data_IF_622928530990
#
_entry.id   IF_622928530990
#
_cell.length_a   1.000
_cell.length_b   1.000
_cell.length_c   1.000
_cell.angle_alpha   90.00
_cell.angle_beta   90.00
_cell.angle_gamma   90.00
#
_symmetry.space_group_name_H-M   'P 1'
#
loop_
_entity.id
_entity.type
_entity.pdbx_description
1 polymer ?
#
# COMPACT_ATOMS: atom_id res chain seq x y z
N UNK A 1 33.84 41.45 26.33
CA UNK A 1 33.43 41.49 25.28
C UNK A 1 34.37 40.23 24.16
N UNK A 2 33.79 39.17 24.50
CA UNK A 2 34.69 38.10 24.13
C UNK A 2 34.21 37.06 22.50
N UNK A 3 33.34 37.50 21.98
CA UNK A 3 31.93 36.68 21.50
C UNK A 3 32.74 37.35 19.65
N UNK A 4 33.62 38.06 19.29
CA UNK A 4 34.22 38.31 18.26
C UNK A 4 35.34 37.39 17.81
N UNK A 5 35.78 36.91 18.86
CA UNK A 5 37.21 36.06 18.83
C UNK A 5 36.82 34.52 18.31
N UNK A 6 35.58 33.71 18.84
CA UNK A 6 35.23 32.70 19.28
C UNK A 6 34.49 32.53 17.47
N UNK A 7 33.87 33.34 16.99
CA UNK A 7 33.14 33.77 15.69
C UNK A 7 34.34 33.72 14.37
N UNK A 8 35.75 34.14 14.82
CA UNK A 8 37.11 34.70 13.83
C UNK A 8 37.15 32.76 13.84
N UNK A 9 37.76 32.02 15.11
CA UNK A 9 37.83 30.81 15.26
C UNK A 9 37.52 30.05 14.70
N UNK A 10 35.71 30.02 14.84
CA UNK A 10 34.62 29.36 13.88
C UNK A 10 35.11 29.06 12.44
N UNK A 11 35.12 30.51 11.81
CA UNK A 11 35.19 30.76 10.78
C UNK A 11 36.64 30.01 10.18
N UNK A 12 37.85 30.39 10.80
CA UNK A 12 39.19 29.45 10.37
C UNK A 12 39.10 28.43 10.41
N UNK A 13 38.28 27.82 11.90
CA UNK A 13 39.01 26.38 11.61
C UNK A 13 37.50 25.56 10.56
N UNK A 14 36.57 26.08 10.10
CA UNK A 14 35.78 25.97 9.03
C UNK A 14 36.42 26.02 8.22
N UNK A 15 37.06 26.94 7.24
CA UNK A 15 38.36 27.18 6.15
C UNK A 15 39.47 26.07 6.12
N UNK A 16 39.60 25.54 7.22
CA UNK A 16 41.04 24.51 7.41
C UNK A 16 40.27 23.07 6.84
N UNK A 17 38.82 22.76 7.42
CA UNK A 17 37.82 21.84 7.13
C UNK A 17 37.20 21.59 5.99
N UNK A 18 37.26 22.28 5.26
CA UNK A 18 36.62 22.73 4.01
C UNK A 18 35.72 21.35 3.19
N UNK A 19 36.73 20.67 2.82
CA UNK A 19 36.32 18.95 1.90
C UNK A 19 35.59 18.39 3.02
N UNK A 20 35.59 17.96 4.02
CA UNK A 20 34.84 17.41 5.17
C UNK A 20 33.38 18.08 5.20
N UNK A 21 33.65 19.49 5.81
CA UNK A 21 32.36 20.13 5.84
C UNK A 21 31.26 20.16 4.99
N UNK A 22 31.92 20.37 3.53
CA UNK A 22 31.09 20.32 2.48
C UNK A 22 30.57 19.04 2.34
N UNK A 23 31.15 18.10 2.28
CA UNK A 23 30.57 16.36 2.35
C UNK A 23 29.68 16.79 3.45
N UNK A 24 29.82 16.97 4.69
CA UNK A 24 28.64 16.70 5.38
C UNK A 24 27.28 17.67 5.43
N UNK A 25 27.18 18.87 5.10
CA UNK A 25 26.48 19.68 4.38
C UNK A 25 25.92 19.11 3.04
N UNK A 26 26.51 18.59 2.15
CA UNK A 26 25.40 17.40 1.23
C UNK A 26 24.94 16.77 1.52
N UNK A 27 25.66 15.66 2.55
CA UNK A 27 24.75 14.41 3.28
C UNK A 27 23.36 15.23 3.84
N UNK A 28 23.71 16.09 4.86
CA UNK A 28 22.09 16.52 5.59
C UNK A 28 21.59 17.12 4.73
N UNK A 29 21.63 17.87 3.67
CA UNK A 29 21.01 18.34 1.94
C UNK A 29 19.96 17.34 1.90
N UNK A 30 20.98 16.17 1.18
CA UNK A 30 20.37 14.84 1.00
C UNK A 30 19.20 14.31 1.54
N UNK A 31 19.84 14.20 2.84
CA UNK A 31 18.87 13.42 4.13
C UNK A 31 17.40 14.28 4.03
N UNK A 32 17.63 15.82 4.27
CA UNK A 32 16.33 16.62 4.48
C UNK A 32 15.36 16.27 3.26
N UNK A 33 16.60 16.79 1.90
CA UNK A 33 15.01 16.38 0.62
C UNK A 33 14.95 15.07 0.75
N UNK A 34 15.13 14.15 0.95
CA UNK A 34 14.68 12.67 1.06
C UNK A 34 13.66 12.79 2.02
N UNK A 35 13.47 13.25 3.11
CA UNK A 35 12.81 13.28 4.16
C UNK A 35 11.56 14.39 3.38
N UNK A 36 11.60 15.04 3.18
CA UNK A 36 10.54 15.99 2.23
C UNK A 36 9.67 15.57 1.29
N UNK A 37 10.53 14.78 0.14
CA UNK A 37 9.77 14.29 -0.69
C UNK A 37 9.38 12.96 -0.65
N UNK A 38 9.36 12.32 0.41
CA UNK A 38 8.97 11.10 0.97
C UNK A 38 8.01 11.79 2.19
N UNK A 39 7.83 12.80 2.46
CA UNK A 39 6.44 13.58 3.63
C UNK A 39 5.47 13.38 2.30
N UNK A 40 5.79 14.51 1.57
CA UNK A 40 5.12 15.04 0.31
C UNK A 40 4.39 13.77 -0.41
N UNK A 41 5.34 12.96 -0.87
CA UNK A 41 5.11 11.75 -1.53
C UNK A 41 3.68 10.63 -0.84
N UNK A 42 3.70 10.73 0.57
CA UNK A 42 2.95 9.99 1.45
C UNK A 42 1.54 10.38 1.60
N UNK A 43 1.46 11.67 1.35
CA UNK A 43 0.74 12.47 1.54
C UNK A 43 -0.38 12.14 -0.22
N UNK A 44 0.20 12.37 -1.10
CA UNK A 44 -0.36 12.43 -2.55
C UNK A 44 -0.69 11.17 -2.96
N UNK A 45 0.32 10.31 -2.90
CA UNK A 45 0.13 8.88 -3.06
C UNK A 45 -1.31 8.43 -2.11
N UNK A 46 -1.65 8.38 -1.06
CA UNK A 46 -2.72 7.69 -0.34
C UNK A 46 -3.68 8.77 -0.29
N UNK A 47 -3.77 10.00 -0.15
CA UNK A 47 -5.09 10.58 -0.94
C UNK A 47 -5.15 10.05 -2.06
N UNK A 48 -4.63 10.22 -3.28
CA UNK A 48 -4.72 9.66 -4.55
C UNK A 48 -5.17 7.92 -4.56
N UNK A 49 -4.56 7.18 -4.07
CA UNK A 49 -4.72 6.07 -3.59
C UNK A 49 -6.46 5.78 -2.99
N UNK A 50 -6.94 6.63 -2.23
CA UNK A 50 -7.82 6.70 -1.52
C UNK A 50 -8.84 7.31 -2.31
N UNK A 51 -8.78 8.61 -3.09
CA UNK A 51 -9.44 8.97 -3.96
C UNK A 51 -10.14 7.60 -5.35
N UNK A 52 -9.35 6.66 -5.36
CA UNK A 52 -9.69 5.63 -6.42
C UNK A 52 -10.81 4.51 -5.49
N UNK A 53 -10.98 4.57 -4.60
CA UNK A 53 -12.11 3.91 -3.87
C UNK A 53 -13.33 4.18 -4.02
N UNK A 54 -14.36 4.17 -4.72
CA UNK A 54 -15.95 4.56 -4.08
C UNK A 54 -15.96 5.32 -2.56
N UNK A 55 -16.87 6.12 -2.59
CA UNK A 55 -17.16 6.53 -1.20
C UNK A 55 -17.88 5.37 -0.53
N UNK A 56 -18.48 4.41 -1.17
CA UNK A 56 -19.01 3.11 0.14
C UNK A 56 -18.41 1.91 -0.38
N UNK A 57 -17.14 1.58 -0.27
CA UNK A 57 -16.24 0.97 -0.68
C UNK A 57 -16.20 0.18 0.68
N UNK A 58 -16.47 -1.48 0.95
CA UNK A 58 -16.33 -1.60 2.17
C UNK A 58 -15.32 -2.20 2.63
N UNK A 59 -15.11 -1.25 3.99
CA UNK A 59 -13.11 -1.71 4.71
C UNK A 59 -13.17 -2.51 5.82
N UNK A 60 -13.91 -3.59 6.11
CA UNK A 60 -14.30 -4.68 6.82
C UNK A 60 -14.49 -6.29 6.01
N UNK A 61 -13.04 -6.70 6.31
CA UNK A 61 -12.94 -7.82 5.73
C UNK A 61 -13.07 -9.04 6.72
N UNK A 62 -14.49 -9.97 6.67
CA UNK A 62 -13.93 -11.22 7.47
C UNK A 62 -13.80 -12.18 6.61
N UNK A 63 -12.64 -12.98 7.07
CA UNK A 63 -12.44 -14.73 6.76
C UNK A 63 -12.09 -15.18 7.94
N UNK A 64 -12.21 -16.78 7.38
CA UNK A 64 -11.78 -17.59 8.34
C UNK A 64 -13.06 -17.60 9.38
N UNK A 65 -14.22 -17.84 8.89
CA UNK A 65 -15.36 -17.71 9.39
C UNK A 65 -15.89 -19.35 9.73
N UNK A 66 -16.05 -19.96 11.08
CA UNK A 66 -16.74 -20.94 10.53
C UNK A 66 -17.97 -21.10 10.86
N UNK A 67 -18.53 -21.66 10.55
CA UNK A 67 -20.36 -22.23 10.25
C UNK A 67 -20.93 -22.25 11.27
N UNK A 68 -20.32 -22.39 12.76
CA UNK A 68 -20.79 -22.00 13.95
C UNK A 68 -20.63 -20.57 14.37
N UNK A 69 -20.07 -19.68 13.88
CA UNK A 69 -19.93 -18.63 14.23
C UNK A 69 -20.91 -17.44 13.51
N UNK A 70 -21.21 -18.21 12.23
CA UNK A 70 -22.12 -17.32 11.49
C UNK A 70 -23.43 -16.39 11.95
N UNK A 71 -24.30 -17.59 12.66
CA UNK A 71 -25.60 -17.18 13.40
C UNK A 71 -25.14 -16.32 14.41
N UNK A 72 -24.34 -16.35 15.13
CA UNK A 72 -23.78 -15.58 16.11
C UNK A 72 -23.69 -13.96 15.76
N UNK A 73 -22.71 -14.11 14.73
CA UNK A 73 -22.41 -12.78 13.63
C UNK A 73 -23.75 -12.27 12.73
N UNK A 74 -24.81 -13.23 12.16
CA UNK A 74 -25.62 -12.58 11.67
C UNK A 74 -26.45 -12.01 12.74
N UNK A 75 -26.92 -12.45 14.16
CA UNK A 75 -27.66 -12.17 14.69
C UNK A 75 -27.16 -10.22 15.48
N UNK A 76 -25.44 -10.35 15.49
CA UNK A 76 -24.84 -9.09 16.02
C UNK A 76 -25.21 -8.13 14.80
N UNK A 77 -24.86 -8.53 13.60
CA UNK A 77 -25.34 -7.82 12.50
C UNK A 77 -26.86 -7.07 12.36
N UNK A 78 -27.83 -7.91 12.65
CA UNK A 78 -29.29 -7.49 13.34
C UNK A 78 -29.74 -6.58 13.83
N UNK A 79 -28.68 -6.96 15.24
CA UNK A 79 -29.41 -5.89 16.81
C UNK A 79 -28.27 -4.56 16.17
N UNK A 80 -27.25 -4.75 15.76
CA UNK A 80 -26.49 -3.10 15.29
C UNK A 80 -27.20 -2.37 13.85
N UNK A 81 -28.43 -3.52 13.06
CA UNK A 81 -28.49 -2.79 11.93
C UNK A 81 -27.92 -2.78 10.66
N UNK A 82 -27.12 -3.48 10.95
CA UNK A 82 -25.23 -3.45 10.01
C UNK A 82 -26.29 -4.41 8.73
N UNK A 83 -26.28 -3.85 7.40
CA UNK A 83 -26.00 -4.70 6.37
C UNK A 83 -25.18 -5.82 6.34
N UNK A 84 -25.52 -6.81 6.48
CA UNK A 84 -23.87 -7.70 6.13
C UNK A 84 -24.36 -8.17 4.66
N UNK A 85 -23.11 -8.57 3.99
CA UNK A 85 -23.26 -9.08 2.88
C UNK A 85 -23.26 -11.12 3.02
N UNK A 86 -23.64 -11.79 2.14
CA UNK A 86 -23.90 -13.20 1.97
C UNK A 86 -22.56 -13.53 2.74
N UNK A 87 -21.91 -14.52 3.54
CA UNK A 87 -20.88 -15.40 3.89
C UNK A 87 -20.81 -16.69 2.79
N UNK A 88 -19.49 -16.29 2.30
CA UNK A 88 -18.96 -17.28 1.12
C UNK A 88 -17.87 -18.42 2.03
N UNK A 89 -17.99 -19.34 1.73
CA UNK A 89 -17.33 -20.65 2.43
C UNK A 89 -15.80 -20.87 1.86
N UNK A 90 -14.63 -20.60 2.36
CA UNK A 90 -13.22 -20.25 1.97
C UNK A 90 -13.21 -22.28 2.08
N UNK A 91 -12.95 -22.13 0.27
CA UNK A 91 -12.47 -23.90 0.43
C UNK A 91 -11.51 -23.83 -0.48
N UNK A 92 -10.28 -25.32 -0.41
CA UNK A 92 -8.93 -24.62 -0.74
C UNK A 92 -9.21 -25.75 -1.81
N UNK A 93 -8.94 -25.41 -3.27
CA UNK A 93 -9.21 -26.15 -4.40
C UNK A 93 -7.89 -26.33 -5.23
N UNK A 94 -7.68 -26.98 -6.14
CA UNK A 94 -6.58 -27.50 -6.48
C UNK A 94 -6.76 -27.55 -7.92
N UNK A 95 -6.13 -26.57 -9.15
CA UNK A 95 -6.47 -26.38 -10.35
C UNK A 95 -5.39 -27.98 -10.87
N UNK A 96 -6.53 -28.67 -11.42
CA UNK A 96 -6.15 -30.22 -12.13
C UNK A 96 -6.04 -29.41 -13.95
N UNK A 97 -6.35 -29.03 -14.20
CA UNK A 97 -6.42 -28.77 -15.83
C UNK A 97 -6.72 -26.84 -15.76
N UNK A 98 -6.50 -26.79 -17.20
CA UNK A 98 -6.89 -25.55 -17.65
C UNK A 98 -7.28 -26.02 -19.27
N UNK A 99 -8.45 -25.67 -19.68
CA UNK A 99 -9.07 -25.63 -20.84
C UNK A 99 -8.63 -27.51 -21.24
N UNK A 100 -8.23 -28.28 -20.43
CA UNK A 100 -7.92 -29.85 -20.54
C UNK A 100 -6.58 -29.78 -20.52
N UNK A 101 -5.85 -28.44 -20.54
CA UNK A 101 -4.27 -29.01 -20.46
C UNK A 101 -3.69 -28.80 -18.88
N UNK A 102 -2.30 -29.21 -18.83
CA UNK A 102 -2.17 -29.57 -17.61
C UNK A 102 -2.04 -28.03 -17.05
N UNK A 103 -1.84 -27.33 -15.90
CA UNK A 103 -1.80 -26.20 -16.08
C UNK A 103 0.16 -25.99 -15.58
N UNK A 104 0.70 -25.37 -16.29
CA UNK A 104 2.12 -24.93 -16.26
C UNK A 104 2.51 -24.19 -14.87
N UNK A 105 3.54 -24.27 -14.26
CA UNK A 105 3.72 -23.63 -13.00
C UNK A 105 4.32 -22.50 -13.95
N UNK A 106 5.22 -22.46 -14.74
CA UNK A 106 5.55 -21.32 -15.35
C UNK A 106 4.45 -20.09 -16.08
N UNK A 107 2.99 -20.59 -16.58
CA UNK A 107 2.08 -20.03 -17.48
C UNK A 107 1.33 -19.29 -16.19
N UNK A 108 2.08 -19.38 -15.21
CA UNK A 108 1.20 -18.86 -13.47
C UNK A 108 0.84 -17.65 -13.65
N UNK A 109 2.07 -16.63 -14.05
CA UNK A 109 1.98 -15.28 -14.10
C UNK A 109 1.67 -15.08 -15.40
N UNK A 110 1.59 -15.54 -16.68
CA UNK A 110 0.64 -15.08 -17.90
C UNK A 110 -0.49 -15.00 -17.62
N UNK A 111 -1.60 -16.10 -16.59
CA UNK A 111 -2.54 -15.40 -16.36
C UNK A 111 -3.32 -14.38 -15.37
N UNK A 112 -2.00 -13.75 -14.60
CA UNK A 112 -2.30 -12.72 -13.59
C UNK A 112 -1.97 -11.45 -14.35
N UNK A 113 -1.28 -12.18 -15.78
CA UNK A 113 -0.95 -10.56 -16.85
C UNK A 113 -2.39 -10.62 -17.61
N UNK A 114 -3.01 -11.46 -18.17
CA UNK A 114 -4.25 -11.70 -18.86
C UNK A 114 -5.11 -11.30 -18.33
N UNK A 115 -5.92 -11.16 -17.05
CA UNK A 115 -6.70 -10.86 -16.10
C UNK A 115 -6.99 -9.40 -17.01
N UNK A 116 -6.09 -8.62 -17.10
CA UNK A 116 -6.50 -7.35 -17.31
C UNK A 116 -6.98 -6.70 -19.11
N UNK A 117 -6.82 -7.95 -19.96
CA UNK A 117 -7.41 -8.14 -21.05
C UNK A 117 -8.66 -8.27 -21.42
N UNK A 118 -9.33 -8.94 -20.62
CA UNK A 118 -10.60 -9.14 -20.51
C UNK A 118 -11.51 -8.11 -21.13
N UNK A 119 -12.08 -7.79 -22.59
CA UNK A 119 -13.34 -6.96 -23.28
C UNK A 119 -14.04 -6.98 -21.78
N UNK A 120 -14.74 -5.61 -21.76
CA UNK A 120 -15.96 -5.31 -20.99
C UNK A 120 -17.27 -5.76 -21.51
N UNK A 121 -18.17 -6.90 -21.75
CA UNK A 121 -18.60 -7.58 -22.55
C UNK A 121 -20.18 -6.55 -21.31
N UNK A 122 -20.33 -6.03 -21.86
CA UNK A 122 -21.43 -5.01 -21.59
C UNK A 122 -22.88 -6.45 -22.36
N UNK A 123 -23.59 -6.89 -21.69
CA UNK A 123 -25.25 -7.36 -21.52
C UNK A 123 -25.30 -8.66 -22.29
N UNK A 124 -25.99 -9.67 -21.56
CA UNK A 124 -27.04 -9.94 -21.80
C UNK A 124 -27.89 -11.17 -20.47
N UNK A 125 -28.57 -10.19 -19.76
CA UNK A 125 -29.97 -11.01 -18.58
C UNK A 125 -30.71 -11.94 -20.00
N UNK A 126 -30.53 -12.88 -20.01
CA UNK A 126 -31.90 -14.12 -19.80
C UNK A 126 -31.45 -15.21 -19.33
#
# INVERSE_FOLDING_TARGET
>A
MKAGSAWLLAMTAARRRRKQNVLQVMVFSITIMSLLILTLLRTDLIEEWQAQLPANTPNHFMMNITQNQIEGIENFFAENGIQGNQFYPLISARVTRINGDLPDPGDASKFLSDKERLPRTHSLVM
#
